data_IF_674266358320
#
_entry.id   IF_674266358320
#
_cell.length_a   1.000
_cell.length_b   1.000
_cell.length_c   1.000
_cell.angle_alpha   90.00
_cell.angle_beta   90.00
_cell.angle_gamma   90.00
#
_symmetry.space_group_name_H-M   'P 1'
#
loop_
_entity.id
_entity.type
_entity.pdbx_description
1 polymer ?
#
# COMPACT_ATOMS: atom_id res chain seq x y z
N UNK A 1 -30.55 45.94 24.44
CA UNK A 1 -29.34 46.15 23.24
C UNK A 1 -28.13 46.14 23.99
N UNK A 2 -27.31 45.49 23.83
CA UNK A 2 -25.88 45.42 24.12
C UNK A 2 -25.33 46.29 23.19
N UNK A 3 -24.73 47.00 24.06
CA UNK A 3 -23.60 47.87 23.61
C UNK A 3 -22.48 47.25 23.11
N UNK A 4 -22.61 46.85 22.25
CA UNK A 4 -20.71 46.30 20.64
C UNK A 4 -19.83 46.80 21.94
N UNK A 5 -18.90 46.02 22.57
CA UNK A 5 -18.29 46.57 23.24
C UNK A 5 -17.12 47.46 21.88
N UNK A 6 -16.87 48.60 21.89
CA UNK A 6 -15.94 49.17 21.05
C UNK A 6 -14.42 48.91 21.66
N UNK A 7 -13.71 48.13 20.48
CA UNK A 7 -12.48 47.09 20.20
C UNK A 7 -11.42 48.60 20.62
N UNK A 8 -11.20 48.16 21.99
CA UNK A 8 -9.43 49.14 22.06
C UNK A 8 -8.19 49.75 21.77
N UNK A 9 -8.37 49.14 20.09
CA UNK A 9 -7.14 48.78 19.85
C UNK A 9 -7.19 50.22 18.56
N UNK A 10 -6.26 50.64 18.56
CA UNK A 10 -5.70 52.16 17.54
C UNK A 10 -5.29 51.49 16.14
N UNK A 11 -6.36 51.98 15.11
CA UNK A 11 -6.21 51.59 13.70
C UNK A 11 -4.62 51.82 13.08
N UNK A 12 -3.66 52.65 13.85
CA UNK A 12 -2.24 52.56 13.48
C UNK A 12 -1.94 51.31 13.97
N UNK A 13 -2.15 50.57 15.12
CA UNK A 13 -1.53 49.11 15.24
C UNK A 13 -2.10 48.00 14.53
N UNK A 14 -3.28 47.94 14.16
CA UNK A 14 -4.01 47.52 13.15
C UNK A 14 -3.77 47.64 11.77
N UNK A 15 -3.18 48.22 11.41
CA UNK A 15 -2.31 48.69 10.25
C UNK A 15 -0.77 48.10 9.92
N UNK A 16 -0.31 48.86 11.39
CA UNK A 16 0.83 47.84 11.12
C UNK A 16 0.89 46.28 11.13
N UNK A 17 -0.13 46.12 11.74
CA UNK A 17 0.08 44.44 12.31
C UNK A 17 -0.34 43.67 10.63
N UNK A 18 -1.19 44.54 9.64
CA UNK A 18 -1.76 44.37 8.66
C UNK A 18 -0.66 44.28 7.64
N UNK A 19 0.19 45.29 7.70
CA UNK A 19 1.82 45.49 7.08
C UNK A 19 2.80 44.55 7.34
N UNK A 20 2.84 43.96 8.60
CA UNK A 20 3.84 42.78 9.14
C UNK A 20 3.35 41.57 8.38
N UNK A 21 1.97 41.39 8.51
CA UNK A 21 0.99 40.05 8.32
C UNK A 21 2.10 40.04 6.51
N UNK A 22 1.66 40.73 5.63
CA UNK A 22 1.59 40.83 4.50
C UNK A 22 3.01 41.00 3.72
N UNK A 23 3.82 41.47 4.69
CA UNK A 23 5.61 41.44 4.51
C UNK A 23 5.72 40.22 4.72
N UNK A 24 5.25 39.53 5.97
CA UNK A 24 5.93 38.05 6.46
C UNK A 24 4.90 37.08 5.27
N UNK A 25 4.26 37.63 4.57
CA UNK A 25 3.83 36.47 3.62
C UNK A 25 4.53 36.51 2.50
N UNK A 26 4.85 37.93 2.28
CA UNK A 26 5.39 37.74 0.98
C UNK A 26 6.85 37.68 0.92
N UNK A 27 7.53 37.61 2.52
CA UNK A 27 9.08 37.14 2.64
C UNK A 27 8.68 35.66 2.43
N UNK A 28 7.88 34.45 3.15
CA UNK A 28 7.48 33.50 3.20
C UNK A 28 7.59 32.76 1.27
N UNK A 29 6.65 33.54 0.57
CA UNK A 29 5.95 33.15 -0.43
C UNK A 29 7.61 33.17 -1.54
N UNK A 30 8.45 34.25 -1.20
CA UNK A 30 9.70 34.45 -2.47
C UNK A 30 10.53 33.86 -2.21
N UNK A 31 10.95 33.67 -0.52
CA UNK A 31 11.65 32.66 0.12
C UNK A 31 10.91 30.75 0.25
N UNK A 32 10.61 30.20 -0.35
CA UNK A 32 9.90 28.88 -0.36
C UNK A 32 10.92 28.44 -1.31
N UNK A 33 11.06 27.08 -1.38
CA UNK A 33 12.49 26.32 -2.15
C UNK A 33 11.31 24.72 -1.89
N UNK A 34 11.39 24.39 -2.69
CA UNK A 34 11.55 22.82 -2.78
C UNK A 34 12.79 22.17 -2.79
N UNK A 35 13.17 22.20 -1.30
CA UNK A 35 14.34 20.60 -1.00
C UNK A 35 14.04 19.58 -1.63
N UNK A 36 14.85 18.51 -2.36
CA UNK A 36 15.15 17.06 -2.01
C UNK A 36 15.30 16.78 -0.83
N UNK A 37 14.49 15.60 -0.80
CA UNK A 37 15.16 14.63 0.62
C UNK A 37 16.78 14.09 0.51
N UNK A 38 17.00 13.95 1.60
CA UNK A 38 18.49 13.12 1.56
C UNK A 38 17.87 11.81 0.93
N UNK A 39 16.88 11.63 0.37
CA UNK A 39 17.12 9.62 -0.28
C UNK A 39 16.37 10.02 -1.26
N UNK A 40 16.07 11.12 -2.18
CA UNK A 40 14.97 11.78 -2.96
C UNK A 40 14.82 10.75 -4.48
N UNK A 41 16.41 10.34 -4.69
CA UNK A 41 16.52 9.52 -6.12
C UNK A 41 15.67 7.95 -6.01
N UNK A 42 16.22 7.29 -4.88
CA UNK A 42 15.46 6.21 -4.40
C UNK A 42 13.93 6.21 -4.07
N UNK A 43 13.87 7.25 -4.07
CA UNK A 43 12.14 7.56 -3.08
C UNK A 43 11.88 7.53 -4.50
N UNK A 44 11.89 8.33 -5.94
CA UNK A 44 11.22 8.94 -6.76
C UNK A 44 11.42 6.83 -7.93
N UNK A 45 12.34 6.55 -7.54
CA UNK A 45 12.43 4.99 -8.08
C UNK A 45 11.56 4.20 -7.45
N UNK A 46 11.61 4.02 -6.17
CA UNK A 46 10.10 3.31 -5.67
C UNK A 46 9.15 3.77 -5.71
N UNK A 47 8.69 4.63 -5.99
CA UNK A 47 7.31 5.01 -6.30
C UNK A 47 7.24 4.66 -7.60
N UNK A 48 7.99 4.67 -8.51
CA UNK A 48 7.97 4.80 -10.01
C UNK A 48 7.33 2.90 -10.40
N UNK A 49 8.59 2.39 -9.03
CA UNK A 49 8.20 1.14 -9.69
C UNK A 49 7.36 0.02 -9.26
N UNK A 50 6.80 0.57 -7.79
CA UNK A 50 5.29 0.71 -7.40
C UNK A 50 4.59 0.90 -8.52
N UNK A 51 4.06 2.14 -9.04
CA UNK A 51 2.97 2.66 -9.82
C UNK A 51 3.29 1.69 -11.35
N UNK A 52 4.50 1.16 -11.64
CA UNK A 52 4.64 0.15 -12.69
C UNK A 52 4.46 -1.38 -12.63
N UNK A 53 4.24 -1.53 -11.18
CA UNK A 53 4.02 -2.99 -11.25
C UNK A 53 2.68 -3.00 -10.65
N UNK A 54 1.64 -1.80 -10.34
CA UNK A 54 0.05 -1.84 -10.39
C UNK A 54 -0.33 -1.96 -11.91
N UNK A 55 0.30 -1.20 -12.78
CA UNK A 55 -0.23 -1.39 -13.97
C UNK A 55 -0.17 -2.89 -14.83
N UNK A 56 0.98 -3.33 -14.04
CA UNK A 56 1.27 -5.00 -14.69
C UNK A 56 0.47 -5.28 -13.99
N UNK A 57 -0.11 -5.51 -12.60
CA UNK A 57 -1.17 -6.16 -11.87
C UNK A 57 -2.43 -6.17 -12.51
N UNK A 58 -2.40 -4.83 -12.56
CA UNK A 58 -3.93 -4.86 -13.67
C UNK A 58 -3.95 -5.42 -14.96
N UNK A 59 -2.76 -5.02 -15.82
CA UNK A 59 -2.75 -6.24 -17.14
C UNK A 59 -3.71 -7.55 -16.65
N UNK A 60 -2.51 -8.12 -16.18
CA UNK A 60 -2.52 -9.37 -15.57
C UNK A 60 -4.19 -10.20 -14.84
N UNK A 61 -5.01 -9.15 -14.26
CA UNK A 61 -5.91 -8.87 -13.89
C UNK A 61 -7.20 -9.27 -15.12
N UNK A 62 -6.71 -8.39 -15.62
CA UNK A 62 -7.72 -8.17 -16.91
C UNK A 62 -7.38 -9.12 -18.17
N UNK A 63 -5.94 -9.52 -18.06
CA UNK A 63 -6.25 -11.04 -18.95
C UNK A 63 -6.89 -12.18 -18.15
N UNK A 64 -6.91 -12.04 -17.49
CA UNK A 64 -7.32 -13.62 -16.41
C UNK A 64 -9.16 -13.07 -16.70
N UNK A 65 -9.71 -11.95 -17.62
CA UNK A 65 -11.30 -11.55 -17.31
C UNK A 65 -11.92 -11.37 -16.42
N UNK A 66 -11.06 -11.16 -15.26
CA UNK A 66 -11.59 -10.56 -14.40
C UNK A 66 -11.92 -8.94 -13.94
N UNK A 67 -13.47 -8.41 -14.27
CA UNK A 67 -13.38 -7.59 -14.61
C UNK A 67 -12.78 -5.95 -13.64
N UNK A 68 -12.30 -4.97 -13.64
CA UNK A 68 -12.31 -3.78 -12.64
C UNK A 68 -13.50 -3.61 -12.21
N UNK A 69 -13.98 -3.29 -10.85
CA UNK A 69 -14.82 -2.24 -10.72
C UNK A 69 -14.48 -0.92 -10.22
N UNK A 70 -15.20 0.02 -11.31
CA UNK A 70 -14.59 1.74 -10.93
C UNK A 70 -15.51 2.33 -9.56
N UNK A 71 -16.32 1.53 -8.86
CA UNK A 71 -16.88 2.44 -7.99
C UNK A 71 -15.82 1.66 -6.49
N UNK A 72 -15.34 0.69 -6.62
CA UNK A 72 -14.24 0.05 -5.57
C UNK A 72 -12.75 0.61 -5.81
N UNK A 73 -12.84 0.94 -7.18
CA UNK A 73 -11.01 1.35 -7.67
C UNK A 73 -11.00 2.11 -8.66
N UNK A 74 -11.18 3.41 -8.02
CA UNK A 74 -11.47 4.20 -9.41
C UNK A 74 -10.32 4.84 -10.09
N UNK A 75 -9.39 4.88 -9.22
CA UNK A 75 -7.99 4.78 -10.09
C UNK A 75 -7.36 3.49 -10.49
N UNK A 76 -8.37 2.76 -10.88
CA UNK A 76 -8.19 1.50 -11.41
C UNK A 76 -7.00 0.91 -11.67
N UNK A 77 -6.49 0.51 -10.57
CA UNK A 77 -4.73 0.17 -10.17
C UNK A 77 -5.20 -1.59 -10.35
N UNK A 78 -6.06 -2.17 -10.13
CA UNK A 78 -6.21 -3.59 -10.60
C UNK A 78 -5.88 -4.42 -9.53
N UNK A 79 -5.80 -3.55 -8.33
CA UNK A 79 -5.25 -4.81 -6.85
C UNK A 79 -6.18 -4.59 -5.99
N UNK A 80 -7.35 -4.02 -6.03
CA UNK A 80 -8.96 -3.60 -4.96
C UNK A 80 -9.29 -5.11 -5.36
N UNK A 81 -9.42 -5.63 -4.57
CA UNK A 81 -10.57 -7.11 -4.13
C UNK A 81 -12.41 -6.74 -4.48
N UNK A 82 -13.22 -7.55 -3.59
CA UNK A 82 -14.46 -6.93 -3.65
C UNK A 82 -14.47 -6.69 -1.87
N UNK A 83 -15.83 -6.62 -1.84
CA UNK A 83 -16.58 -6.42 -0.34
C UNK A 83 -16.44 -8.09 0.47
N UNK A 84 -17.25 -8.84 -0.23
CA UNK A 84 -17.47 -10.07 0.27
C UNK A 84 -16.77 -11.59 -0.93
N UNK A 85 -16.18 -12.07 -0.41
CA UNK A 85 -15.61 -13.37 -0.94
C UNK A 85 -15.39 -14.50 -0.17
N UNK A 86 -15.06 -15.38 -0.40
CA UNK A 86 -14.40 -16.94 0.25
C UNK A 86 -13.28 -16.58 0.85
N UNK A 87 -12.21 -15.80 0.24
CA UNK A 87 -10.90 -15.48 1.26
C UNK A 87 -11.75 -13.94 2.27
N UNK A 88 -12.37 -13.84 1.89
CA UNK A 88 -12.76 -12.30 3.06
C UNK A 88 -12.66 -13.12 5.01
N UNK A 89 -12.21 -12.93 5.40
CA UNK A 89 -11.53 -12.71 6.50
C UNK A 89 -12.03 -12.24 7.91
N UNK A 90 -12.16 -10.71 7.59
CA UNK A 90 -12.89 -9.72 8.01
C UNK A 90 -13.57 -8.50 7.81
N UNK A 91 -14.04 -7.69 7.96
CA UNK A 91 -14.51 -6.43 7.71
C UNK A 91 -13.38 -5.56 7.38
N UNK A 92 -13.31 -4.44 6.23
CA UNK A 92 -12.55 -4.03 5.75
C UNK A 92 -12.83 -2.49 6.34
N UNK A 93 -11.54 -1.58 5.54
CA UNK A 93 -12.23 -0.07 5.29
C UNK A 93 -11.70 0.15 4.04
N UNK A 94 -12.39 0.20 2.74
CA UNK A 94 -12.04 0.51 1.19
C UNK A 94 -11.29 1.83 1.08
N UNK A 95 -11.68 2.75 2.01
CA UNK A 95 -10.76 4.11 1.75
C UNK A 95 -9.40 4.18 2.08
N UNK A 96 -8.71 3.08 3.15
CA UNK A 96 -7.74 2.98 3.65
C UNK A 96 -6.89 2.08 2.21
N UNK A 97 -7.42 1.30 2.27
CA UNK A 97 -7.36 0.38 0.79
C UNK A 97 -6.79 0.74 -0.32
N UNK A 98 -7.81 2.09 -0.67
CA UNK A 98 -7.24 2.71 -2.11
C UNK A 98 -6.52 3.73 -1.52
N UNK A 99 -5.90 4.06 -0.73
CA UNK A 99 -4.89 5.29 0.31
C UNK A 99 -3.60 4.32 -0.24
N UNK A 100 -3.91 2.65 0.42
CA UNK A 100 -2.38 2.56 0.02
C UNK A 100 -1.93 1.86 -1.46
N UNK A 101 -3.19 2.22 -2.31
CA UNK A 101 -2.54 2.06 -3.34
C UNK A 101 -1.58 3.06 -4.11
N UNK A 102 -1.30 4.49 -2.98
CA UNK A 102 -0.43 5.48 -3.44
C UNK A 102 0.90 5.04 -3.67
N UNK A 103 1.47 5.30 -4.86
CA UNK A 103 2.92 4.88 -4.91
C UNK A 103 3.89 5.40 -3.59
N UNK A 104 3.46 6.65 -3.32
CA UNK A 104 3.78 7.44 -1.90
C UNK A 104 4.54 6.58 -1.06
N UNK A 105 3.65 5.54 -0.90
CA UNK A 105 3.90 4.36 0.67
C UNK A 105 5.44 3.89 -0.10
N UNK A 106 5.73 3.42 -0.92
CA UNK A 106 6.87 2.99 -1.96
C UNK A 106 7.81 3.69 -1.18
N UNK A 107 7.86 5.60 -1.52
CA UNK A 107 8.87 6.54 -1.36
C UNK A 107 8.87 6.59 0.46
N UNK A 108 7.54 6.23 1.32
CA UNK A 108 7.91 6.64 2.66
C UNK A 108 8.26 5.67 3.07
N UNK A 109 8.51 4.18 2.58
CA UNK A 109 9.08 3.19 3.01
C UNK A 109 10.58 2.96 2.70
N UNK A 110 11.51 3.40 1.82
CA UNK A 110 12.56 4.27 1.50
C UNK A 110 12.92 4.74 2.53
N UNK A 111 12.17 6.34 3.10
CA UNK A 111 12.98 6.77 3.86
C UNK A 111 12.56 5.49 5.50
N UNK A 112 11.74 5.03 5.72
CA UNK A 112 12.08 4.07 6.88
C UNK A 112 13.50 2.77 7.17
N UNK A 113 13.69 2.50 5.46
CA UNK A 113 14.59 1.88 5.45
C UNK A 113 15.64 2.13 5.54
N UNK A 114 16.15 3.27 5.26
CA UNK A 114 17.44 3.91 5.61
C UNK A 114 17.46 4.16 7.01
N UNK A 115 16.64 4.61 7.29
CA UNK A 115 16.40 5.19 8.79
C UNK A 115 16.69 4.14 9.81
N UNK A 116 16.46 2.70 9.58
CA UNK A 116 16.24 1.39 10.25
C UNK A 116 17.95 1.12 9.65
N UNK A 117 18.72 1.88 8.95
CA UNK A 117 20.36 2.18 8.22
C UNK A 117 20.75 0.45 7.96
N UNK A 118 19.39 0.09 7.09
CA UNK A 118 19.69 -1.03 5.84
C UNK A 118 20.79 -0.97 4.88
N UNK A 119 21.25 -1.77 4.63
CA UNK A 119 22.38 -1.99 3.42
C UNK A 119 21.94 -3.13 2.44
N UNK A 120 22.89 -2.72 1.36
CA UNK A 120 22.27 -3.30 0.60
C UNK A 120 23.16 -5.07 0.28
N UNK A 121 22.60 -6.15 0.37
CA UNK A 121 22.16 -7.08 0.41
C UNK A 121 21.70 -7.57 1.86
N UNK A 122 21.17 -6.41 2.62
CA UNK A 122 20.36 -6.72 3.95
C UNK A 122 19.30 -7.86 3.30
N UNK A 123 19.34 -8.97 4.39
CA UNK A 123 17.95 -9.82 4.49
C UNK A 123 16.99 -9.20 5.12
N UNK A 124 15.78 -9.23 4.33
CA UNK A 124 14.58 -8.77 5.28
C UNK A 124 13.61 -9.71 5.79
N UNK A 125 12.74 -10.23 6.76
CA UNK A 125 12.13 -10.98 6.56
C UNK A 125 10.36 -10.24 6.39
N UNK A 126 9.46 -10.56 5.93
CA UNK A 126 8.13 -9.64 5.47
C UNK A 126 7.14 -10.63 5.84
N UNK A 127 6.66 -10.59 6.73
CA UNK A 127 4.95 -10.55 7.18
C UNK A 127 4.03 -9.85 6.18
N UNK A 128 3.27 -10.76 5.18
CA UNK A 128 2.60 -10.43 4.33
C UNK A 128 1.26 -10.71 4.46
N UNK A 129 0.11 -9.71 4.76
CA UNK A 129 -1.25 -10.14 4.78
C UNK A 129 -1.61 -9.51 3.05
N UNK A 130 -2.75 -10.66 2.86
CA UNK A 130 -3.83 -10.52 1.70
C UNK A 130 -4.78 -9.43 1.70
N UNK A 131 -4.56 -8.35 2.83
CA UNK A 131 -5.66 -7.37 3.22
C UNK A 131 -4.86 -6.42 2.66
N UNK A 132 -4.04 -6.31 2.90
CA UNK A 132 -3.20 -4.67 2.13
C UNK A 132 -1.77 -5.75 0.89
N UNK A 133 -2.52 -5.67 -0.16
CA UNK A 133 -1.58 -6.12 -1.11
C UNK A 133 -0.87 -4.86 -1.39
N UNK A 134 -1.40 -3.65 -1.90
CA UNK A 134 -0.72 -2.66 -2.20
C UNK A 134 0.45 -2.37 -1.60
N UNK A 135 0.38 -2.30 0.15
CA UNK A 135 1.51 -2.33 0.91
C UNK A 135 2.64 -3.61 0.92
N UNK A 136 1.79 -4.46 0.15
CA UNK A 136 3.30 -5.32 0.39
C UNK A 136 4.18 -5.08 -0.80
N UNK A 137 3.11 -4.38 -2.25
CA UNK A 137 4.02 -4.28 -3.59
C UNK A 137 4.53 -3.23 -3.40
N UNK A 138 4.62 -1.97 -2.27
CA UNK A 138 5.43 -1.08 -2.10
C UNK A 138 6.82 -1.66 -0.84
N UNK A 139 6.30 -1.88 -0.34
CA UNK A 139 7.79 -3.16 0.26
C UNK A 139 8.28 -3.41 0.03
N UNK A 140 8.39 -4.35 -1.28
CA UNK A 140 9.25 -5.31 -2.06
C UNK A 140 9.69 -4.38 -3.20
N UNK A 141 8.76 -2.99 -3.87
CA UNK A 141 9.41 -2.05 -4.75
C UNK A 141 10.69 -1.24 -3.70
N UNK A 142 10.70 -0.66 -2.70
CA UNK A 142 11.62 -0.30 -2.12
C UNK A 142 12.48 -1.18 -1.56
N UNK A 143 12.53 -2.64 -1.15
CA UNK A 143 13.29 -3.48 -1.33
C UNK A 143 14.30 -4.18 -2.56
N UNK A 144 13.70 -3.99 -3.84
CA UNK A 144 14.36 -3.53 -4.75
C UNK A 144 15.10 -2.99 -5.48
N UNK A 145 14.95 -1.21 -5.39
CA UNK A 145 15.75 -0.20 -5.44
C UNK A 145 16.51 0.18 -4.47
N UNK A 146 16.83 -0.47 -3.06
CA UNK A 146 17.41 -0.67 -2.08
C UNK A 146 18.67 -1.81 -2.08
N UNK A 147 18.05 -2.89 -3.47
CA UNK A 147 18.91 -4.19 -3.07
C UNK A 147 18.87 -4.76 -1.95
N UNK A 148 17.77 -4.88 -1.24
CA UNK A 148 17.68 -5.94 -0.17
C UNK A 148 17.03 -7.31 -0.63
N UNK A 149 17.63 -8.45 0.20
CA UNK A 149 17.01 -9.56 -0.29
C UNK A 149 15.35 -10.00 0.44
N UNK A 150 14.79 -9.94 0.02
CA UNK A 150 12.83 -10.13 1.05
C UNK A 150 13.18 -11.19 1.40
N UNK A 151 12.62 -11.91 2.24
CA UNK A 151 11.74 -13.48 2.49
C UNK A 151 10.59 -12.93 3.26
N UNK A 152 9.76 -13.11 2.31
CA UNK A 152 8.39 -13.21 2.15
C UNK A 152 7.02 -14.29 2.38
N UNK A 153 6.60 -14.21 3.39
CA UNK A 153 5.90 -14.82 3.90
C UNK A 153 3.99 -14.56 3.53
N UNK A 154 3.76 -15.07 3.19
CA UNK A 154 2.49 -14.26 2.96
C UNK A 154 1.09 -14.81 3.10
N UNK A 155 -0.20 -14.53 3.88
CA UNK A 155 -1.19 -15.46 4.06
C UNK A 155 -2.50 -14.55 3.26
N UNK A 156 -2.72 -16.14 2.61
CA UNK A 156 -4.08 -15.93 1.90
C UNK A 156 -5.18 -14.86 2.24
N UNK A 157 -6.17 -15.69 3.15
CA UNK A 157 -7.09 -14.69 3.99
C UNK A 157 -6.57 -13.36 3.72
N UNK A 158 -8.25 -12.68 3.71
CA UNK A 158 -7.88 -11.05 3.23
C UNK A 158 -9.25 -10.41 4.26
N UNK A 159 -8.81 -9.17 4.99
CA UNK A 159 -10.20 -8.36 4.74
C UNK A 159 -10.70 -7.90 3.64
N UNK A 160 -12.22 -7.32 3.56
CA UNK A 160 -12.31 -6.99 2.42
C UNK A 160 -11.62 -5.86 1.99
N UNK A 161 -12.10 -5.98 0.36
CA UNK A 161 -11.17 -5.21 -1.12
C UNK A 161 -9.75 -5.14 -0.50
N UNK A 162 -9.02 -5.92 0.40
CA UNK A 162 -7.45 -6.79 -0.16
C UNK A 162 -7.38 -7.63 -0.97
N UNK A 163 -6.66 -8.48 -1.16
CA UNK A 163 -6.27 -9.25 -2.52
C UNK A 163 -7.27 -11.01 -2.54
N UNK A 164 -8.37 -10.52 -1.75
CA UNK A 164 -9.63 -11.90 -1.63
C UNK A 164 -10.14 -11.92 -3.18
N UNK A 165 -10.22 -11.90 -4.18
CA UNK A 165 -10.26 -12.74 -5.42
C UNK A 165 -9.46 -14.14 -5.33
N UNK A 166 -10.55 -15.26 -5.16
CA UNK A 166 -10.00 -16.92 -5.11
C UNK A 166 -9.44 -17.09 -6.53
N UNK A 167 -9.32 -16.44 -7.57
CA UNK A 167 -8.90 -16.62 -8.97
C UNK A 167 -8.11 -15.10 -9.10
N UNK A 168 -7.18 -14.88 -8.28
CA UNK A 168 -6.21 -13.76 -8.19
C UNK A 168 -5.94 -13.05 -7.02
N UNK A 169 -4.93 -14.14 -5.92
CA UNK A 169 -4.75 -13.78 -4.95
C UNK A 169 -3.01 -12.78 -5.30
N UNK A 170 -2.33 -12.03 -4.03
CA UNK A 170 -1.16 -12.06 -3.84
C UNK A 170 -0.11 -12.94 -5.25
N UNK A 171 -0.63 -14.31 -4.69
CA UNK A 171 0.64 -14.91 -5.62
C UNK A 171 0.34 -15.21 -7.14
N UNK A 172 -0.79 -14.91 -7.96
CA UNK A 172 -1.00 -14.28 -8.95
C UNK A 172 -0.68 -13.28 -9.36
N UNK A 173 -0.69 -12.02 -8.39
CA UNK A 173 -0.09 -10.49 -9.13
C UNK A 173 1.15 -11.17 -8.55
N UNK A 174 1.89 -11.38 -7.36
CA UNK A 174 3.48 -11.55 -6.96
C UNK A 174 4.22 -12.18 -8.60
N UNK A 175 3.86 -13.54 -8.83
CA UNK A 175 3.79 -13.98 -10.27
C UNK A 175 4.11 -13.43 -11.44
N UNK A 176 2.99 -13.10 -11.92
CA UNK A 176 2.85 -11.62 -13.16
C UNK A 176 4.29 -11.12 -12.94
N UNK A 177 4.72 -10.49 -11.77
CA UNK A 177 5.69 -9.71 -12.27
C UNK A 177 7.11 -10.26 -11.74
N UNK A 178 7.27 -11.33 -11.50
CA UNK A 178 8.23 -11.91 -11.49
C UNK A 178 8.82 -12.85 -12.69
N UNK A 179 7.51 -13.09 -13.44
CA UNK A 179 7.40 -13.34 -15.17
C UNK A 179 8.26 -12.43 -16.02
N UNK A 180 7.93 -10.61 -15.30
CA UNK A 180 8.67 -9.84 -16.45
C UNK A 180 9.66 -9.09 -15.92
N UNK A 181 10.40 -9.69 -14.62
CA UNK A 181 11.62 -9.48 -14.14
C UNK A 181 11.55 -8.02 -13.30
N UNK A 182 10.02 -7.66 -13.00
CA UNK A 182 9.78 -6.18 -12.49
C UNK A 182 10.25 -6.53 -10.86
N UNK A 183 9.44 -7.73 -10.35
CA UNK A 183 10.07 -7.88 -8.67
C UNK A 183 10.09 -9.29 -9.07
N UNK A 184 11.34 -9.74 -9.21
CA UNK A 184 12.14 -11.33 -8.88
C UNK A 184 12.29 -12.04 -7.85
N UNK A 185 11.10 -12.10 -6.80
CA UNK A 185 10.70 -12.43 -5.73
C UNK A 185 10.28 -13.33 -6.17
N UNK A 186 10.01 -14.48 -4.87
CA UNK A 186 8.92 -15.33 -4.94
C UNK A 186 8.65 -15.82 -3.01
N UNK A 187 7.50 -16.02 -2.98
CA UNK A 187 6.79 -16.39 -1.59
C UNK A 187 8.30 -17.81 -1.09
N UNK A 188 8.42 -17.39 0.41
CA UNK A 188 9.06 -18.31 1.20
C UNK A 188 8.21 -19.63 1.62
N UNK A 189 6.86 -18.66 2.18
CA UNK A 189 5.96 -19.27 2.91
C UNK A 189 4.86 -19.04 2.79
N UNK A 190 3.56 -19.77 3.03
CA UNK A 190 2.52 -19.44 2.61
C UNK A 190 1.47 -19.51 3.61
N UNK A 191 0.75 -19.06 4.44
CA UNK A 191 0.07 -19.59 5.81
C UNK A 191 -1.60 -19.40 5.04
N UNK A 192 -2.69 -19.87 5.41
CA UNK A 192 -4.01 -19.46 5.29
C UNK A 192 -4.83 -18.41 5.64
N UNK A 193 -4.29 -17.53 6.68
CA UNK A 193 -4.91 -16.30 7.27
C UNK A 193 -6.44 -16.65 7.80
N UNK A 194 -6.86 -15.90 8.06
CA UNK A 194 -8.49 -16.09 9.22
C UNK A 194 -7.78 -15.69 10.71
N UNK A 195 -8.27 -16.44 11.50
CA UNK A 195 -8.30 -16.29 13.03
C UNK A 195 -7.02 -17.33 13.17
N UNK A 196 -6.01 -16.45 13.61
CA UNK A 196 -4.70 -17.79 14.09
C UNK A 196 -4.20 -18.15 12.65
N UNK A 197 -4.57 -17.91 11.67
CA UNK A 197 -3.96 -18.47 10.39
C UNK A 197 -4.83 -19.73 10.22
N UNK A 198 -6.10 -20.24 10.57
CA UNK A 198 -6.61 -21.26 11.01
C UNK A 198 -8.11 -21.55 10.03
N UNK A 199 -8.35 -20.42 9.40
CA UNK A 199 -9.77 -20.14 8.48
C UNK A 199 -11.11 -19.99 9.23
N UNK A 200 -10.55 -19.85 10.59
CA UNK A 200 -11.86 -19.73 11.07
C UNK A 200 -12.27 -18.46 11.64
N UNK A 201 -13.66 -18.22 11.45
CA UNK A 201 -14.77 -17.02 11.77
C UNK A 201 -15.10 -16.24 10.14
N UNK A 202 -14.99 -16.93 9.28
CA UNK A 202 -15.02 -17.15 7.88
C UNK A 202 -16.72 -16.39 7.34
N UNK A 203 -17.03 -15.62 6.21
CA UNK A 203 -18.15 -15.68 6.20
C UNK A 203 -18.81 -16.38 5.21
N UNK A 204 -18.14 -17.50 4.20
CA UNK A 204 -19.02 -18.36 3.61
C UNK A 204 -17.90 -19.92 4.19
N UNK A 205 -19.08 -21.10 4.14
CA UNK A 205 -18.61 -21.95 4.69
C UNK A 205 -17.71 -22.93 3.53
N UNK A 206 -17.66 -22.73 2.63
CA UNK A 206 -16.47 -23.40 1.79
C UNK A 206 -15.00 -22.66 1.74
N UNK A 207 -15.03 -21.45 2.67
CA UNK A 207 -13.53 -20.72 2.28
C UNK A 207 -12.41 -21.40 3.00
N UNK A 208 -12.61 -22.50 3.61
CA UNK A 208 -11.72 -23.82 4.07
C UNK A 208 -11.36 -24.23 2.99
N UNK A 209 -11.95 -24.62 1.67
CA UNK A 209 -11.65 -25.75 0.98
C UNK A 209 -10.86 -24.87 -0.48
N UNK A 210 -11.39 -24.20 -0.12
CA UNK A 210 -10.98 -22.69 -1.57
C UNK A 210 -9.57 -22.04 -1.00
N UNK A 211 -9.13 -21.76 0.70
CA UNK A 211 -7.92 -21.47 0.53
C UNK A 211 -6.78 -22.64 0.56
N UNK A 212 -7.35 -23.79 1.31
CA UNK A 212 -6.58 -24.96 1.23
C UNK A 212 -6.38 -25.74 -0.59
N UNK A 213 -7.16 -24.97 -1.59
CA UNK A 213 -6.96 -25.51 -2.74
C UNK A 213 -5.89 -24.01 -3.49
N UNK A 214 -5.81 -23.04 -3.08
CA UNK A 214 -4.74 -22.33 -3.31
C UNK A 214 -3.38 -22.17 -2.88
N UNK A 215 -3.23 -22.60 -1.79
CA UNK A 215 -2.13 -22.81 -0.69
C UNK A 215 -1.38 -24.06 -1.53
N UNK A 216 -2.56 -25.01 -1.80
CA UNK A 216 -1.33 -26.37 -2.17
C UNK A 216 -1.38 -25.99 -3.68
N UNK A 217 -1.91 -25.00 -4.64
CA UNK A 217 -2.02 -24.81 -6.07
C UNK A 217 -0.76 -24.05 -6.31
N UNK A 218 -0.05 -23.17 -5.19
CA UNK A 218 0.98 -22.26 -5.16
C UNK A 218 2.14 -23.19 -5.27
N UNK A 219 2.04 -24.12 -4.53
CA UNK A 219 3.65 -25.08 -4.28
C UNK A 219 4.69 -24.42 -3.71
N UNK A 220 3.53 -23.60 -2.68
CA UNK A 220 4.92 -23.10 -2.20
C UNK A 220 4.96 -23.85 -0.20
N UNK A 221 5.78 -23.57 -0.15
CA UNK A 221 6.16 -24.15 1.87
C UNK A 221 5.08 -24.30 2.71
N UNK A 222 3.39 -24.61 2.98
CA UNK A 222 2.49 -24.26 3.76
C UNK A 222 3.09 -24.16 5.29
N UNK A 223 2.36 -22.81 5.86
CA UNK A 223 2.77 -22.99 7.24
C UNK A 223 1.62 -23.87 8.12
N UNK A 224 1.38 -24.76 8.88
CA UNK A 224 0.42 -25.14 9.40
C UNK A 224 0.39 -24.56 10.84
N UNK A 225 -0.52 -23.65 11.31
CA UNK A 225 -0.77 -23.01 12.45
C UNK A 225 -1.14 -24.43 13.85
#
# INVERSE_FOLDING_TARGET
MNSWIKGKLSLIYLFWALIILLVGLLIIEQTKFTAKTPYYDEQIQAAQLMKNSLETIKEERLKRNIPLNIELDPNQTGIIGKEYTELTTTLGNLEAKRTSTNPAFAALLVKYFKEANLKKGDVIAIGASGSFPALILATLSTARVLELEPLLIYSVGSSEYGANLPEFTFVEMLDSLNKKNILPYKLLAISMGGYLDQVEGMFYSDSQKIIEQITQASGVFLINA
#
